data_IF_918055934166
#
_entry.id   IF_918055934166
#
_cell.length_a   1.000
_cell.length_b   1.000
_cell.length_c   1.000
_cell.angle_alpha   90.00
_cell.angle_beta   90.00
_cell.angle_gamma   90.00
#
_symmetry.space_group_name_H-M   'P 1'
#
loop_
_entity.id
_entity.type
_entity.pdbx_description
1 polymer ?
#
# COMPACT_ATOMS: atom_id res chain seq x y z
N UNK A 1 -5.70 -0.42 24.07
CA UNK A 1 -4.47 -0.71 23.09
C UNK A 1 -3.50 -0.76 23.94
N UNK A 2 -2.35 -0.98 23.51
CA UNK A 2 -0.86 -1.18 23.59
C UNK A 2 0.07 -0.02 23.36
N UNK A 3 1.14 0.31 24.00
CA UNK A 3 2.11 1.38 23.19
C UNK A 3 3.16 0.91 24.32
N UNK A 4 4.47 0.75 23.74
CA UNK A 4 5.64 0.01 24.76
C UNK A 4 6.48 0.65 24.19
N UNK A 5 6.98 1.24 24.95
CA UNK A 5 8.73 1.58 24.70
C UNK A 5 9.52 0.67 24.99
N UNK A 6 10.84 0.16 23.61
CA UNK A 6 11.51 -0.14 24.24
C UNK A 6 12.93 0.96 24.38
N UNK A 7 12.67 0.84 25.51
CA UNK A 7 13.27 0.80 27.30
C UNK A 7 12.93 1.87 28.25
N UNK A 8 12.66 0.90 29.30
CA UNK A 8 12.43 2.40 30.12
C UNK A 8 13.50 3.25 30.79
N UNK A 9 14.66 2.57 30.44
CA UNK A 9 15.40 3.19 31.41
C UNK A 9 16.76 3.03 30.18
N UNK A 10 18.00 3.59 29.89
CA UNK A 10 19.06 3.57 29.44
C UNK A 10 19.86 2.09 29.89
N UNK A 11 20.22 1.15 29.05
CA UNK A 11 21.74 0.03 29.67
C UNK A 11 22.84 1.25 30.03
N UNK A 12 23.50 0.75 31.13
CA UNK A 12 24.98 1.80 31.51
C UNK A 12 26.19 0.65 30.74
N UNK A 13 26.01 -0.45 30.47
CA UNK A 13 26.54 -1.26 30.01
C UNK A 13 26.26 -2.09 28.77
N UNK A 14 26.65 -2.86 28.03
CA UNK A 14 26.10 -3.77 26.88
C UNK A 14 26.40 -3.42 24.68
N UNK A 15 25.78 -3.79 24.33
CA UNK A 15 25.41 -3.61 23.03
C UNK A 15 24.81 -1.95 22.85
N UNK A 16 23.79 -1.94 23.36
CA UNK A 16 22.47 -1.40 23.67
C UNK A 16 22.42 -0.02 24.05
N UNK A 17 24.48 0.44 24.69
CA UNK A 17 24.52 1.22 25.73
C UNK A 17 23.16 2.86 24.49
N UNK A 18 24.09 3.16 23.14
CA UNK A 18 23.12 3.90 22.80
C UNK A 18 21.77 3.66 22.48
N UNK A 19 21.20 3.18 22.77
CA UNK A 19 19.54 2.64 22.49
C UNK A 19 18.99 3.40 23.22
N UNK A 20 18.83 4.78 23.66
CA UNK A 20 18.27 5.63 24.63
C UNK A 20 16.98 5.06 25.36
N UNK A 21 16.58 4.71 26.33
CA UNK A 21 15.17 5.07 27.13
C UNK A 21 14.30 5.84 27.07
N UNK A 22 13.33 5.93 27.66
CA UNK A 22 12.12 6.95 28.30
C UNK A 22 13.20 8.12 29.42
N UNK A 23 13.83 7.30 30.15
CA UNK A 23 15.16 7.80 31.31
C UNK A 23 16.45 7.70 30.67
N UNK A 24 17.64 8.50 30.44
CA UNK A 24 18.35 8.25 30.06
C UNK A 24 19.52 7.66 31.49
N UNK A 25 20.44 7.92 30.78
CA UNK A 25 21.93 6.96 31.92
C UNK A 25 21.50 7.29 33.45
N UNK A 26 20.86 9.03 33.78
CA UNK A 26 21.04 9.63 35.61
C UNK A 26 19.58 8.84 35.84
N UNK A 27 18.84 8.11 35.04
CA UNK A 27 17.36 7.96 35.44
C UNK A 27 16.57 9.06 36.03
N UNK A 28 16.97 10.10 35.57
CA UNK A 28 16.35 11.46 35.98
C UNK A 28 15.16 11.54 34.72
N UNK A 29 13.73 11.47 35.25
CA UNK A 29 12.51 12.16 34.17
C UNK A 29 13.36 13.36 33.61
N UNK A 30 12.84 13.22 31.84
CA UNK A 30 13.35 14.03 31.04
C UNK A 30 12.12 14.70 30.22
N UNK A 31 12.43 15.35 29.05
CA UNK A 31 11.34 15.50 28.42
C UNK A 31 10.52 14.82 27.83
N UNK A 32 11.23 13.38 27.30
CA UNK A 32 10.51 12.29 27.01
C UNK A 32 9.79 11.45 27.69
N UNK A 33 10.19 11.77 29.27
CA UNK A 33 9.63 11.19 30.64
C UNK A 33 7.77 12.02 30.34
N UNK A 34 8.09 13.62 30.51
CA UNK A 34 7.00 14.33 30.33
C UNK A 34 5.86 14.38 28.71
N UNK A 35 6.53 14.14 28.13
CA UNK A 35 5.68 13.31 26.64
C UNK A 35 4.97 12.52 26.93
N UNK A 36 5.90 11.28 26.82
CA UNK A 36 4.59 10.29 27.10
C UNK A 36 3.54 10.50 28.21
N UNK A 37 3.98 11.13 29.56
CA UNK A 37 2.79 11.93 30.14
C UNK A 37 1.88 12.25 30.01
N UNK A 38 2.24 13.12 28.82
CA UNK A 38 1.02 13.78 28.36
C UNK A 38 0.12 12.81 27.36
N UNK A 39 0.91 12.20 26.35
CA UNK A 39 0.06 11.18 25.71
C UNK A 39 -0.47 10.05 26.09
N UNK A 40 -0.03 9.85 27.58
CA UNK A 40 -0.84 8.89 28.70
C UNK A 40 -2.18 9.42 29.76
N UNK A 41 -2.49 10.94 29.52
CA UNK A 41 -3.41 11.66 29.90
C UNK A 41 -4.57 11.73 28.57
N UNK A 42 -3.79 11.58 27.27
CA UNK A 42 -4.85 12.02 26.25
C UNK A 42 -5.41 10.51 25.62
N UNK A 43 -4.68 9.78 26.35
CA UNK A 43 -5.73 8.03 25.98
C UNK A 43 -7.12 8.02 27.09
N UNK A 44 -7.10 8.54 27.86
CA UNK A 44 -8.23 8.46 28.45
C UNK A 44 -9.33 9.15 27.84
N UNK A 45 -9.25 10.37 26.87
CA UNK A 45 -10.10 11.06 25.68
C UNK A 45 -10.47 9.88 24.65
N UNK A 46 -9.63 8.83 24.82
CA UNK A 46 -9.85 7.85 23.80
C UNK A 46 -10.33 6.28 23.81
N UNK A 47 -10.89 6.44 25.18
CA UNK A 47 -11.02 4.79 25.49
C UNK A 47 -12.56 4.39 25.26
N UNK A 48 -13.21 5.23 24.48
CA UNK A 48 -14.80 4.75 23.32
C UNK A 48 -14.16 3.97 21.81
N UNK A 49 -13.02 4.49 21.31
CA UNK A 49 -12.04 3.71 20.28
C UNK A 49 -10.98 2.58 20.82
N UNK A 50 -10.74 2.18 21.97
CA UNK A 50 -10.47 0.84 22.09
C UNK A 50 -10.92 -0.14 21.51
N UNK A 51 -10.06 -1.13 20.69
CA UNK A 51 -10.90 -1.80 19.98
C UNK A 51 -11.58 -1.87 18.25
N UNK A 52 -11.40 -0.47 18.09
CA UNK A 52 -11.96 -0.24 16.94
C UNK A 52 -11.14 -0.78 15.48
N UNK A 53 -11.91 -1.07 14.78
CA UNK A 53 -10.76 -1.50 13.56
C UNK A 53 -10.53 -0.73 12.88
N UNK A 54 -8.90 -0.79 12.28
CA UNK A 54 -8.39 0.01 11.23
C UNK A 54 -9.40 0.06 9.69
N UNK A 55 -9.92 0.76 8.84
CA UNK A 55 -10.64 0.63 7.42
C UNK A 55 -9.39 1.56 6.54
N UNK A 56 -9.17 0.06 6.15
CA UNK A 56 -8.75 0.36 4.62
C UNK A 56 -9.62 -0.92 3.50
N UNK A 57 -9.82 -0.07 2.02
CA UNK A 57 -10.53 -0.25 1.40
C UNK A 57 -9.06 -1.10 -0.11
N UNK A 58 -7.93 -0.86 0.21
CA UNK A 58 -6.94 -1.28 -0.25
C UNK A 58 -5.88 -1.71 0.35
N UNK A 59 -5.79 -3.43 -0.24
CA UNK A 59 -4.52 -4.22 0.51
C UNK A 59 -3.15 -4.37 -0.35
N UNK A 60 -2.22 -4.63 -0.49
CA UNK A 60 -0.91 -4.86 -0.38
C UNK A 60 -0.95 -6.38 -0.36
N UNK A 61 -0.61 -7.30 -0.98
CA UNK A 61 -1.22 -9.04 -0.90
C UNK A 61 0.96 -9.53 -0.88
N UNK A 62 0.58 -10.01 0.08
CA UNK A 62 2.05 -10.67 0.55
C UNK A 62 1.91 -11.96 1.05
N UNK A 63 3.41 -13.13 0.41
CA UNK A 63 3.21 -14.45 1.28
C UNK A 63 4.16 -14.65 1.69
N UNK A 64 4.73 -15.22 2.94
CA UNK A 64 5.52 -15.49 3.45
C UNK A 64 6.71 -16.19 2.50
N UNK A 65 6.33 -17.09 2.12
CA UNK A 65 7.25 -17.41 1.06
C UNK A 65 7.55 -16.95 -0.33
N UNK A 66 7.11 -16.06 -0.80
CA UNK A 66 7.54 -14.81 -1.27
C UNK A 66 8.72 -14.07 -0.58
N UNK A 67 8.63 -13.07 0.43
CA UNK A 67 9.52 -12.41 0.85
C UNK A 67 10.40 -13.02 1.29
N UNK A 68 10.52 -14.44 1.89
CA UNK A 68 11.80 -15.37 1.89
C UNK A 68 12.33 -15.56 0.32
N UNK A 69 11.67 -16.03 -0.61
CA UNK A 69 12.31 -15.77 -2.50
C UNK A 69 12.95 -14.54 -2.51
N UNK A 70 12.34 -13.26 -2.32
CA UNK A 70 12.81 -12.22 -2.48
C UNK A 70 14.62 -11.82 -1.91
N UNK A 71 14.55 -12.49 -0.64
CA UNK A 71 16.10 -11.89 0.12
C UNK A 71 17.21 -12.64 -0.47
N UNK A 72 16.72 -13.88 -1.45
CA UNK A 72 17.63 -14.62 -2.04
C UNK A 72 17.54 -14.28 -3.56
N UNK A 73 16.70 -14.15 -4.22
CA UNK A 73 16.48 -14.00 -5.46
C UNK A 73 16.96 -12.34 -5.80
N UNK A 74 18.10 -12.37 -6.39
CA UNK A 74 18.39 -11.21 -6.75
C UNK A 74 17.78 -10.26 -7.68
N UNK A 75 17.04 -10.99 -8.33
CA UNK A 75 16.42 -10.20 -9.41
C UNK A 75 14.94 -9.24 -8.80
N UNK A 76 14.19 -10.62 -8.38
CA UNK A 76 13.19 -10.20 -7.20
C UNK A 76 13.60 -9.06 -6.13
N UNK A 77 14.14 -9.41 -5.86
CA UNK A 77 14.49 -8.36 -4.88
C UNK A 77 14.98 -6.89 -5.01
N UNK A 78 15.38 -6.47 -6.12
CA UNK A 78 15.16 -5.14 -6.88
C UNK A 78 14.25 -4.65 -7.60
N UNK A 79 13.09 -5.51 -7.73
CA UNK A 79 11.89 -4.87 -7.86
C UNK A 79 10.70 -4.88 -6.75
N UNK A 80 10.70 -5.43 -5.98
CA UNK A 80 10.16 -5.89 -4.68
C UNK A 80 10.34 -4.48 -3.70
N UNK A 81 11.47 -4.02 -3.15
CA UNK A 81 11.10 -2.93 -2.07
C UNK A 81 10.93 -1.41 -3.28
N UNK A 82 11.40 -1.50 -4.24
CA UNK A 82 11.19 -0.03 -5.13
C UNK A 82 10.03 -0.02 -5.48
N UNK A 83 9.50 -1.11 -5.56
CA UNK A 83 7.41 -1.16 -5.51
C UNK A 83 6.83 -1.08 -4.43
N UNK A 84 7.03 -1.93 -3.01
CA UNK A 84 6.59 -1.68 -2.17
C UNK A 84 6.48 -0.16 -1.58
N UNK A 85 7.55 0.52 -1.53
CA UNK A 85 8.22 1.74 -1.37
C UNK A 85 7.16 2.78 -1.87
N UNK A 86 7.05 2.31 -3.65
CA UNK A 86 5.93 2.91 -4.54
C UNK A 86 4.66 3.50 -4.13
N UNK A 87 4.20 1.99 -3.75
CA UNK A 87 2.86 1.81 -3.38
C UNK A 87 2.55 2.02 -1.55
N UNK A 88 3.12 2.38 -0.96
CA UNK A 88 2.94 2.81 0.06
C UNK A 88 3.08 4.32 0.07
N UNK A 89 4.01 5.05 -0.68
CA UNK A 89 3.83 6.49 -0.77
C UNK A 89 3.09 6.95 -1.55
N UNK A 90 2.82 6.71 -2.80
CA UNK A 90 1.18 6.97 -3.15
C UNK A 90 -0.11 6.77 -2.11
N UNK A 91 -0.10 5.60 -1.87
CA UNK A 91 -1.37 5.64 -0.77
C UNK A 91 -1.37 6.80 0.32
N UNK A 92 -0.14 6.79 1.22
CA UNK A 92 0.14 7.76 1.88
C UNK A 92 -0.20 9.08 1.50
N UNK A 93 -0.09 9.57 -0.04
CA UNK A 93 -0.01 10.77 -0.08
C UNK A 93 -0.76 10.94 -1.24
N UNK A 94 -2.03 10.24 -0.98
CA UNK A 94 -3.37 10.29 -1.68
C UNK A 94 -4.26 10.16 -0.57
N UNK A 95 -3.97 9.96 0.28
CA UNK A 95 -4.80 10.12 1.70
C UNK A 95 -5.60 8.41 1.67
N UNK A 96 -5.24 7.73 1.45
CA UNK A 96 -5.59 6.55 0.83
C UNK A 96 -5.30 5.15 1.87
N UNK A 97 -5.93 4.88 2.48
CA UNK A 97 -5.61 3.59 4.06
C UNK A 97 -5.60 2.32 3.32
N UNK A 98 -4.21 1.83 3.77
CA UNK A 98 -4.09 0.48 3.13
C UNK A 98 -3.55 -0.87 4.15
N UNK A 99 -3.60 -1.68 3.99
CA UNK A 99 -3.47 -2.63 4.95
C UNK A 99 -2.35 -3.53 3.90
N UNK A 100 -1.50 -4.25 5.01
CA UNK A 100 -0.14 -5.15 4.03
C UNK A 100 -1.09 -6.92 4.62
N UNK A 101 -1.45 -7.59 3.76
CA UNK A 101 -2.54 -8.49 3.84
C UNK A 101 -1.26 -9.84 3.50
N UNK A 102 -0.83 -10.60 4.39
CA UNK A 102 -0.56 -12.11 4.64
C UNK A 102 -1.07 -12.95 4.27
N UNK A 103 -1.29 -13.59 2.70
CA UNK A 103 -1.99 -14.63 2.84
C UNK A 103 -1.08 -15.76 2.59
N UNK A 104 -2.01 -17.26 3.34
CA UNK A 104 -1.47 -18.40 3.39
C UNK A 104 -2.96 -19.63 3.33
N UNK A 105 -2.38 -20.97 3.19
CA UNK A 105 -3.15 -22.12 2.91
C UNK A 105 -4.74 -21.92 3.40
N UNK A 106 -4.66 -20.56 5.09
CA UNK A 106 -5.91 -20.70 5.76
C UNK A 106 -6.77 -19.81 5.26
N UNK A 107 -6.15 -18.73 4.40
CA UNK A 107 -6.48 -17.73 3.51
C UNK A 107 -8.20 -17.75 2.93
N UNK A 108 -9.29 -16.93 3.15
CA UNK A 108 -10.22 -16.99 2.54
C UNK A 108 -10.72 -15.93 1.67
N UNK A 109 -11.62 -16.43 1.10
CA UNK A 109 -12.47 -15.08 0.44
C UNK A 109 -12.96 -13.69 1.11
N UNK A 110 -13.67 -14.39 2.73
CA UNK A 110 -14.29 -14.12 3.60
C UNK A 110 -12.61 -12.57 3.83
N UNK A 111 -11.66 -12.83 4.47
CA UNK A 111 -10.59 -12.11 4.80
C UNK A 111 -10.11 -10.99 3.91
N UNK A 112 -10.70 -11.13 2.34
CA UNK A 112 -10.47 -10.11 1.43
C UNK A 112 -11.74 -9.58 0.91
N UNK A 113 -12.86 -9.53 1.58
CA UNK A 113 -14.21 -9.35 1.16
C UNK A 113 -14.34 -7.58 1.35
N UNK A 114 -13.55 -7.14 2.43
CA UNK A 114 -13.89 -5.77 3.09
C UNK A 114 -12.44 -4.88 2.11
N UNK A 115 -11.70 -5.29 0.88
CA UNK A 115 -11.05 -4.94 0.26
C UNK A 115 -11.70 -4.74 -1.41
N UNK A 116 -11.90 -3.71 -1.85
CA UNK A 116 -11.98 -2.74 -3.24
C UNK A 116 -10.61 -3.29 -4.34
N UNK A 117 -9.62 -3.36 -3.73
CA UNK A 117 -8.38 -3.33 -4.88
C UNK A 117 -7.27 -4.20 -3.96
N UNK A 118 -6.84 -4.83 -4.23
CA UNK A 118 -5.58 -5.87 -4.30
C UNK A 118 -4.73 -5.43 -5.31
N UNK A 119 -3.64 -4.87 -4.81
CA UNK A 119 -2.28 -4.32 -5.00
C UNK A 119 -1.49 -6.01 -4.81
N UNK A 120 -0.89 -6.66 -6.08
CA UNK A 120 -0.28 -7.86 -5.93
C UNK A 120 1.30 -7.51 -6.94
N UNK A 121 2.17 -7.10 -5.78
CA UNK A 121 3.85 -6.52 -6.33
C UNK A 121 4.34 -7.99 -6.53
N UNK A 122 4.31 -8.43 -7.59
CA UNK A 122 5.42 -9.44 -8.23
C UNK A 122 5.34 -10.88 -7.43
N UNK A 123 4.16 -11.33 -7.19
CA UNK A 123 3.79 -12.73 -6.37
C UNK A 123 4.31 -13.78 -7.30
N UNK A 124 5.59 -14.19 -7.10
CA UNK A 124 6.67 -14.88 -8.01
C UNK A 124 5.74 -16.37 -7.65
N UNK A 125 6.12 -16.17 -6.42
CA UNK A 125 5.43 -18.11 -5.90
C UNK A 125 4.13 -18.17 -5.90
N UNK A 126 3.19 -19.01 -6.74
CA UNK A 126 1.90 -18.98 -6.33
C UNK A 126 1.76 -20.97 -6.65
N UNK A 127 0.86 -21.07 -5.74
CA UNK A 127 -0.24 -22.21 -5.79
C UNK A 127 -1.46 -21.90 -6.97
N UNK A 128 -2.02 -23.26 -6.91
CA UNK A 128 -3.27 -23.32 -7.65
C UNK A 128 -4.44 -22.24 -6.47
N UNK A 129 -4.24 -22.94 -5.50
CA UNK A 129 -5.60 -22.27 -4.48
C UNK A 129 -4.99 -20.68 -4.12
N UNK A 130 -3.64 -20.16 -4.23
CA UNK A 130 -3.77 -18.80 -4.29
C UNK A 130 -4.53 -18.42 -5.39
N UNK A 131 -4.22 -18.54 -6.65
CA UNK A 131 -4.58 -18.39 -8.12
C UNK A 131 -6.15 -17.90 -7.85
N UNK A 132 -6.86 -19.07 -7.57
CA UNK A 132 -8.20 -19.64 -7.45
C UNK A 132 -8.87 -18.72 -6.66
N UNK A 133 -8.45 -18.49 -5.20
CA UNK A 133 -8.56 -17.35 -4.28
C UNK A 133 -8.29 -16.31 -4.69
N UNK A 134 -7.44 -15.49 -5.46
CA UNK A 134 -7.48 -13.51 -6.32
C UNK A 134 -8.23 -14.33 -7.35
N UNK A 135 -8.33 -14.67 -8.17
CA UNK A 135 -9.50 -15.18 -9.21
C UNK A 135 -11.02 -14.93 -8.63
N UNK A 136 -11.22 -15.20 -7.19
CA UNK A 136 -12.48 -15.51 -7.23
C UNK A 136 -12.90 -14.20 -6.45
N UNK A 137 -11.94 -13.63 -5.90
CA UNK A 137 -11.93 -12.08 -5.50
C UNK A 137 -12.70 -11.01 -6.62
N UNK A 138 -11.89 -11.63 -7.65
CA UNK A 138 -12.31 -10.65 -9.09
C UNK A 138 -13.75 -10.86 -9.28
N UNK A 139 -14.06 -12.27 -9.24
CA UNK A 139 -15.09 -12.27 -9.77
C UNK A 139 -16.49 -12.22 -9.43
N UNK A 140 -16.21 -11.87 -7.36
CA UNK A 140 -17.23 -11.18 -6.86
C UNK A 140 -17.13 -9.75 -6.76
N UNK A 141 -16.42 -9.24 -7.74
CA UNK A 141 -16.07 -7.41 -8.00
C UNK A 141 -15.62 -6.85 -7.52
N UNK A 142 -14.51 -7.54 -6.52
CA UNK A 142 -13.21 -6.94 -6.43
C UNK A 142 -12.20 -6.61 -7.82
N UNK A 143 -11.48 -5.71 -7.49
CA UNK A 143 -10.17 -5.41 -8.22
C UNK A 143 -8.85 -5.99 -7.94
N UNK A 144 -7.70 -7.13 -8.52
CA UNK A 144 -6.65 -6.91 -8.25
C UNK A 144 -5.59 -6.10 -9.36
N UNK A 145 -4.67 -5.95 -9.01
CA UNK A 145 -3.42 -5.54 -10.26
C UNK A 145 -1.89 -6.53 -9.52
N UNK A 146 -1.93 -7.27 -10.61
CA UNK A 146 -0.81 -7.61 -10.40
C UNK A 146 0.70 -6.80 -11.15
N UNK A 147 1.69 -7.06 -10.85
CA UNK A 147 2.78 -6.72 -11.19
C UNK A 147 3.69 -7.70 -12.31
N UNK A 148 4.78 -7.08 -12.43
CA UNK A 148 5.76 -8.37 -13.43
C UNK A 148 6.07 -9.49 -12.88
N UNK A 149 6.67 -10.28 -13.35
CA UNK A 149 7.15 -11.51 -11.96
C UNK A 149 6.09 -12.45 -11.56
N UNK A 150 4.57 -12.25 -11.73
CA UNK A 150 4.05 -12.91 -11.12
C UNK A 150 3.39 -14.25 -11.50
N UNK A 151 3.70 -15.28 -10.21
CA UNK A 151 2.89 -16.86 -10.51
C UNK A 151 3.84 -17.40 -11.57
N UNK A 152 5.25 -17.11 -11.78
CA UNK A 152 6.17 -17.81 -12.74
C UNK A 152 6.78 -18.86 -11.97
N UNK A 153 6.63 -19.32 -10.29
CA UNK A 153 7.52 -19.98 -9.80
C UNK A 153 6.24 -21.08 -8.54
N UNK A 154 6.14 -22.38 -8.51
CA UNK A 154 5.27 -22.81 -7.64
C UNK A 154 5.89 -22.60 -6.24
N UNK A 155 4.95 -23.83 -5.39
CA UNK A 155 5.26 -23.41 -4.24
C UNK A 155 6.46 -24.18 -3.39
N UNK A 156 7.32 -24.65 -4.08
CA UNK A 156 8.25 -25.20 -3.83
C UNK A 156 9.73 -24.28 -4.52
N UNK A 157 9.38 -23.48 -5.55
CA UNK A 157 10.20 -22.69 -6.11
C UNK A 157 10.53 -22.76 -7.30
N UNK A 158 10.31 -24.21 -7.82
CA UNK A 158 10.26 -24.65 -9.32
C UNK A 158 9.83 -23.39 -10.31
N UNK A 159 10.19 -23.48 -11.17
CA UNK A 159 9.73 -22.79 -12.63
C UNK A 159 9.20 -24.00 -13.40
N UNK A 160 8.13 -23.77 -13.34
CA UNK A 160 7.13 -24.77 -14.07
C UNK A 160 7.51 -24.72 -15.48
N UNK A 161 7.56 -25.72 -16.56
CA UNK A 161 7.44 -25.78 -18.07
C UNK A 161 5.90 -25.22 -18.37
N UNK A 162 5.65 -23.40 -18.41
CA UNK A 162 4.54 -23.20 -18.42
C UNK A 162 5.01 -21.10 -19.24
N UNK A 163 3.68 -20.91 -19.97
CA UNK A 163 4.19 -19.50 -20.28
C UNK A 163 3.75 -18.54 -19.05
N UNK A 164 4.55 -17.52 -18.84
CA UNK A 164 4.56 -16.42 -17.59
C UNK A 164 3.27 -15.62 -18.23
N UNK A 165 2.62 -14.79 -17.37
CA UNK A 165 3.04 -14.94 -16.09
C UNK A 165 1.73 -16.17 -15.55
N UNK A 166 2.53 -17.28 -15.64
CA UNK A 166 1.67 -18.64 -14.69
C UNK A 166 0.53 -19.11 -14.98
N UNK A 167 0.23 -19.24 -13.88
CA UNK A 167 -1.14 -19.53 -13.60
C UNK A 167 -2.49 -18.27 -13.74
N UNK A 168 -1.93 -17.34 -13.79
CA UNK A 168 -2.63 -16.01 -13.60
C UNK A 168 -2.97 -15.60 -15.27
N UNK A 169 -2.06 -16.18 -16.37
CA UNK A 169 -2.16 -15.43 -17.78
C UNK A 169 -3.29 -15.75 -18.24
N UNK A 170 -4.08 -16.94 -18.17
CA UNK A 170 -5.25 -17.43 -18.75
C UNK A 170 -6.31 -16.43 -18.23
N UNK A 171 -6.64 -16.30 -17.06
CA UNK A 171 -7.55 -15.18 -16.61
C UNK A 171 -7.59 -13.91 -16.66
N UNK A 172 -5.91 -13.69 -16.33
CA UNK A 172 -5.79 -11.96 -16.85
C UNK A 172 -5.67 -11.41 -18.50
N UNK A 173 -5.62 -12.88 -19.41
CA UNK A 173 -6.04 -12.98 -20.63
C UNK A 173 -4.38 -12.42 -20.93
N UNK A 174 -3.16 -12.71 -20.48
CA UNK A 174 -1.88 -12.19 -21.05
C UNK A 174 -0.84 -13.35 -20.77
N UNK A 175 -0.48 -12.99 -22.03
CA UNK A 175 1.16 -13.84 -21.83
C UNK A 175 2.47 -12.60 -22.14
N UNK A 176 3.52 -13.46 -20.90
CA UNK A 176 4.93 -12.41 -21.51
C UNK A 176 5.57 -13.02 -22.16
N UNK A 177 6.29 -12.23 -23.39
CA UNK A 177 6.76 -12.63 -24.80
C UNK A 177 8.27 -12.37 -24.28
N UNK A 178 8.82 -11.28 -23.59
CA UNK A 178 10.31 -10.94 -23.36
C UNK A 178 9.84 -10.19 -21.76
N UNK A 179 11.08 -10.35 -21.33
CA UNK A 179 11.66 -9.13 -19.98
C UNK A 179 12.89 -8.82 -19.90
N UNK A 180 12.87 -7.76 -19.48
CA UNK A 180 14.14 -7.41 -19.21
C UNK A 180 14.94 -6.32 -17.76
N UNK A 181 15.99 -6.60 -17.03
CA UNK A 181 16.06 -5.98 -16.06
C UNK A 181 16.86 -4.84 -17.07
N UNK A 182 16.23 -3.10 -16.37
CA UNK A 182 16.68 -1.82 -16.76
C UNK A 182 17.95 -1.98 -16.50
N UNK A 183 18.90 -1.10 -17.63
CA UNK A 183 20.29 -0.65 -16.64
C UNK A 183 20.87 0.35 -16.99
N UNK A 184 21.49 1.19 -16.67
CA UNK A 184 21.66 2.42 -16.75
C UNK A 184 21.32 3.09 -18.00
N UNK A 185 21.62 2.68 -19.11
CA UNK A 185 21.04 3.44 -20.19
C UNK A 185 19.15 3.91 -20.50
N UNK A 186 18.61 2.47 -19.63
CA UNK A 186 17.19 2.68 -19.55
C UNK A 186 16.59 3.49 -18.56
N UNK A 187 17.34 4.71 -18.01
CA UNK A 187 16.99 5.15 -17.05
C UNK A 187 16.49 5.98 -17.58
N UNK A 188 14.49 6.53 -16.80
CA UNK A 188 13.39 7.01 -17.40
C UNK A 188 13.32 6.48 -18.36
N UNK A 189 13.27 4.78 -18.55
CA UNK A 189 11.99 4.76 -19.04
C UNK A 189 10.73 5.09 -18.91
N UNK A 190 9.25 4.77 -19.77
CA UNK A 190 8.16 5.81 -19.63
C UNK A 190 7.38 4.58 -20.24
N UNK A 191 6.26 4.41 -19.70
CA UNK A 191 4.84 4.12 -20.34
C UNK A 191 3.79 5.05 -20.50
N UNK A 192 3.31 5.13 -21.75
CA UNK A 192 2.00 6.35 -21.47
C UNK A 192 0.48 5.43 -22.13
N UNK A 193 0.04 6.00 -20.84
CA UNK A 193 -1.37 6.19 -20.96
C UNK A 193 -2.38 6.92 -21.19
N UNK A 194 -3.22 6.78 -21.35
CA UNK A 194 -3.60 7.71 -22.79
C UNK A 194 -2.78 8.63 -23.22
N UNK A 195 -3.14 10.05 -21.86
CA UNK A 195 -2.30 11.37 -22.38
C UNK A 195 -0.91 11.25 -21.73
N UNK A 196 -0.79 10.81 -20.33
CA UNK A 196 0.24 10.12 -19.14
C UNK A 196 1.61 9.39 -19.45
N UNK A 197 2.41 9.93 -19.47
CA UNK A 197 3.63 9.09 -19.52
C UNK A 197 4.09 9.09 -17.68
N UNK A 198 4.14 7.44 -17.55
CA UNK A 198 4.31 7.20 -15.92
C UNK A 198 5.58 6.58 -16.30
N UNK A 199 6.30 6.64 -14.97
CA UNK A 199 7.48 5.69 -15.07
C UNK A 199 7.59 4.40 -14.97
N UNK A 200 8.59 3.79 -15.94
CA UNK A 200 8.73 2.20 -15.74
C UNK A 200 10.13 2.02 -14.94
N UNK A 201 10.29 1.76 -13.53
CA UNK A 201 11.97 1.95 -13.01
C UNK A 201 12.06 0.29 -12.84
N UNK A 202 13.46 -0.07 -12.95
CA UNK A 202 14.29 -1.29 -12.91
C UNK A 202 13.71 -2.39 -13.56
N UNK A 203 12.17 -3.02 -13.84
CA UNK A 203 11.93 -3.89 -14.82
C UNK A 203 10.85 -3.64 -15.79
N UNK A 204 11.13 -4.37 -17.01
CA UNK A 204 9.87 -4.51 -17.64
C UNK A 204 9.55 -6.11 -18.09
N UNK A 205 8.04 -6.58 -18.42
CA UNK A 205 7.76 -7.39 -19.51
C UNK A 205 6.95 -7.17 -20.13
N UNK A 206 7.59 -7.85 -21.53
CA UNK A 206 7.00 -7.44 -22.76
C UNK A 206 5.35 -8.18 -22.81
N UNK A 207 4.05 -7.70 -23.01
CA UNK A 207 2.68 -8.57 -22.92
C UNK A 207 2.44 -8.31 -24.17
N UNK A 208 1.54 -9.80 -24.27
CA UNK A 208 0.72 -10.40 -25.14
C UNK A 208 -0.63 -10.44 -24.85
N UNK A 209 -1.45 -9.85 -25.35
CA UNK A 209 -3.00 -9.64 -25.35
C UNK A 209 -3.49 -11.12 -25.72
N UNK A 210 -3.81 -11.96 -24.96
CA UNK A 210 -4.33 -13.53 -25.58
C UNK A 210 -5.46 -13.67 -25.91
N UNK A 211 -6.38 -12.29 -25.32
CA UNK A 211 -8.11 -13.09 -25.28
C UNK A 211 -8.32 -11.10 -25.91
N UNK A 212 -9.63 -11.56 -26.46
CA UNK A 212 -10.26 -10.18 -27.31
C UNK A 212 -11.19 -9.37 -26.33
N UNK A 213 -11.09 -9.59 -25.35
CA UNK A 213 -11.48 -9.05 -23.61
C UNK A 213 -10.46 -8.16 -23.26
N UNK A 214 -9.57 -8.65 -23.61
CA UNK A 214 -8.41 -7.86 -23.19
C UNK A 214 -8.25 -6.42 -23.62
N UNK A 215 -7.98 -5.65 -23.14
CA UNK A 215 -7.44 -3.95 -23.19
C UNK A 215 -6.16 -3.47 -22.74
N UNK A 216 -5.65 -2.90 -23.51
CA UNK A 216 -4.33 -2.39 -23.60
C UNK A 216 -4.17 -1.40 -22.92
N UNK A 217 -3.98 -0.96 -21.63
CA UNK A 217 -4.15 0.56 -21.40
C UNK A 217 -3.00 1.08 -21.28
N UNK A 218 -1.85 0.96 -21.24
CA UNK A 218 -0.99 1.49 -21.40
C UNK A 218 0.65 0.77 -22.05
N UNK A 219 1.58 1.61 -22.82
CA UNK A 219 2.38 0.82 -23.85
C UNK A 219 3.90 1.62 -23.76
N UNK A 220 4.52 0.80 -23.87
CA UNK A 220 6.51 1.34 -23.68
C UNK A 220 6.72 2.19 -24.46
N UNK A 221 7.73 3.52 -24.12
CA UNK A 221 7.87 4.33 -25.20
C UNK A 221 8.83 4.16 -25.86
N UNK A 222 9.31 3.49 -24.93
CA UNK A 222 10.60 3.30 -26.05
C UNK A 222 11.94 1.74 -25.73
N UNK A 223 12.60 1.71 -25.89
CA UNK A 223 13.58 0.31 -26.42
C UNK A 223 12.99 -0.32 -27.33
N UNK A 224 13.56 -1.60 -27.41
CA UNK A 224 13.06 -2.52 -28.49
C UNK A 224 12.09 -3.12 -28.79
N UNK A 225 10.71 -2.77 -27.14
CA UNK A 225 9.60 -3.16 -27.00
C UNK A 225 9.07 -2.17 -27.55
N UNK A 226 8.76 -0.56 -28.07
CA UNK A 226 8.29 0.39 -28.13
C UNK A 226 7.40 -0.08 -28.89
N UNK A 227 6.25 0.67 -27.96
CA UNK A 227 4.81 0.20 -28.88
C UNK A 227 4.07 -0.90 -28.16
N UNK A 228 4.55 -1.69 -27.62
CA UNK A 228 4.20 -2.77 -26.74
C UNK A 228 3.63 -2.78 -25.58
N UNK A 229 2.35 -3.68 -25.27
CA UNK A 229 1.72 -3.27 -24.15
C UNK A 229 2.42 -3.81 -22.65
N UNK A 230 2.52 -2.19 -22.16
CA UNK A 230 2.92 -2.47 -20.60
C UNK A 230 2.10 -2.36 -19.49
N UNK A 231 0.70 -2.26 -19.37
CA UNK A 231 -0.48 -2.12 -18.86
C UNK A 231 -1.62 -2.59 -19.33
N UNK A 232 -2.60 -4.35 -19.00
CA UNK A 232 -3.61 -4.34 -19.77
C UNK A 232 -4.81 -4.22 -18.52
N UNK A 233 -5.81 -4.51 -18.99
CA UNK A 233 -7.26 -4.56 -17.71
C UNK A 233 -8.10 -5.64 -18.54
N UNK A 234 -9.03 -6.60 -17.91
CA UNK A 234 -9.76 -7.69 -18.24
C UNK A 234 -10.48 -7.81 -17.38
N UNK A 235 -12.10 -7.26 -17.77
CA UNK A 235 -13.29 -7.65 -16.86
C UNK A 235 -13.31 -9.43 -16.66
N UNK A 236 -13.37 -10.02 -15.34
CA UNK A 236 -13.32 -11.31 -14.40
C UNK A 236 -14.88 -11.54 -13.92
N UNK A 237 -15.93 -12.22 -14.39
CA UNK A 237 -16.93 -12.13 -13.42
C UNK A 237 -17.36 -10.72 -13.21
N UNK A 238 -17.70 -10.32 -11.74
CA UNK A 238 -18.18 -8.92 -11.51
C UNK A 238 -17.05 -7.54 -11.50
N UNK A 239 -15.71 -8.37 -11.39
CA UNK A 239 -14.36 -7.40 -11.35
C UNK A 239 -13.49 -7.19 -12.55
N UNK A 240 -12.59 -6.49 -12.12
CA UNK A 240 -11.39 -6.33 -12.74
C UNK A 240 -10.14 -7.03 -12.64
N UNK A 241 -9.09 -6.99 -13.13
CA UNK A 241 -8.10 -7.50 -13.37
C UNK A 241 -7.19 -6.75 -14.31
N UNK A 242 -5.85 -6.41 -13.68
CA UNK A 242 -4.67 -5.43 -14.55
C UNK A 242 -3.79 -6.49 -14.10
N UNK A 243 -2.58 -6.05 -15.37
CA UNK A 243 -1.63 -6.93 -15.37
C UNK A 243 -0.31 -5.48 -15.51
N UNK A 244 0.62 -5.17 -14.75
CA UNK A 244 1.59 -4.62 -15.02
C UNK A 244 2.62 -5.10 -15.20
N UNK A 245 2.91 -5.07 -16.26
CA UNK A 245 4.60 -5.45 -16.92
C UNK A 245 5.05 -4.91 -16.80
N UNK A 246 5.88 -4.47 -15.25
CA UNK A 246 6.65 -3.35 -14.75
C UNK A 246 6.75 -3.72 -13.14
N UNK A 247 7.88 -2.96 -12.96
CA UNK A 247 7.63 -2.36 -11.04
C UNK A 247 6.83 -1.48 -11.02
N UNK A 248 6.45 -0.80 -10.35
CA UNK A 248 5.44 -0.16 -9.32
C UNK A 248 6.18 1.04 -9.06
N UNK A 249 5.99 2.63 -9.86
CA UNK A 249 6.22 3.90 -9.61
C UNK A 249 4.92 4.02 -8.94
N UNK A 250 5.16 5.63 -7.82
CA UNK A 250 4.41 6.15 -7.04
C UNK A 250 3.00 6.56 -8.18
N UNK A 251 3.46 7.43 -9.21
CA UNK A 251 2.93 7.95 -10.27
C UNK A 251 1.78 6.77 -10.86
N UNK A 252 2.59 5.63 -11.20
CA UNK A 252 1.52 4.28 -11.85
C UNK A 252 0.26 4.37 -10.62
N UNK A 253 0.60 4.15 -9.56
CA UNK A 253 -0.29 3.40 -8.51
C UNK A 253 -1.09 4.65 -7.83
N UNK A 254 -0.80 5.94 -8.18
CA UNK A 254 -1.75 7.40 -8.02
C UNK A 254 -2.24 7.45 -8.92
N UNK A 255 -2.12 6.76 -10.52
CA UNK A 255 -2.87 6.58 -11.79
C UNK A 255 -4.12 5.51 -11.55
N UNK A 256 -3.70 4.37 -10.77
CA UNK A 256 -4.36 3.51 -10.83
C UNK A 256 -5.55 3.61 -9.66
N UNK A 257 -5.04 4.01 -8.32
CA UNK A 257 -5.92 4.70 -7.25
C UNK A 257 -7.22 5.42 -8.05
N UNK A 258 -6.74 6.17 -8.56
CA UNK A 258 -7.67 7.28 -9.48
C UNK A 258 -8.54 6.39 -10.76
N UNK A 259 -8.27 6.06 -11.39
CA UNK A 259 -8.71 4.88 -12.45
C UNK A 259 -10.09 4.05 -11.76
N UNK A 260 -9.97 3.42 -10.09
CA UNK A 260 -10.45 2.46 -9.04
C UNK A 260 -11.39 3.17 -8.57
N UNK A 261 -11.15 4.39 -8.60
CA UNK A 261 -12.25 5.68 -7.63
C UNK A 261 -11.57 5.77 -6.09
N UNK A 262 -10.09 5.12 -5.98
CA UNK A 262 -10.03 4.66 -4.86
C UNK A 262 -8.84 5.94 -4.32
N UNK A 263 -8.86 6.68 -5.04
CA UNK A 263 -7.80 7.95 -4.51
C UNK A 263 -8.75 9.24 -3.17
N UNK A 264 -8.04 9.71 -2.36
CA UNK A 264 -8.31 10.26 -1.66
C UNK A 264 -10.29 9.80 -0.95
N UNK A 265 -10.66 8.37 -0.48
CA UNK A 265 -11.47 8.17 -0.24
C UNK A 265 -12.21 9.13 1.19
N UNK A 266 -11.60 9.71 1.27
CA UNK A 266 -11.61 10.41 2.77
C UNK A 266 -11.93 11.76 1.99
N UNK A 267 -11.86 11.97 1.41
CA UNK A 267 -12.28 14.08 1.01
C UNK A 267 -13.52 14.45 1.41
N UNK A 268 -14.53 13.34 1.32
CA UNK A 268 -16.08 14.01 1.80
C UNK A 268 -16.32 13.98 3.54
N UNK A 269 -15.27 13.74 3.84
CA UNK A 269 -14.81 14.08 5.52
C UNK A 269 -14.14 15.12 6.16
N UNK A 270 -12.95 14.89 5.39
CA UNK A 270 -11.70 15.70 5.35
C UNK A 270 -11.03 16.03 4.06
N UNK A 271 -10.49 17.60 3.96
CA UNK A 271 -9.48 17.53 2.78
C UNK A 271 -8.22 17.76 3.88
N UNK A 272 -7.13 17.72 3.31
CA UNK A 272 -5.42 17.62 3.88
C UNK A 272 -4.62 17.73 2.65
N UNK A 273 -3.51 18.51 2.96
CA UNK A 273 -2.20 18.55 2.35
C UNK A 273 -1.73 16.84 2.59
N UNK A 274 -1.06 16.75 1.36
CA UNK A 274 0.20 15.66 1.35
C UNK A 274 1.05 15.23 2.18
N UNK A 275 1.21 15.97 2.93
CA UNK A 275 1.84 16.22 4.32
C UNK A 275 1.24 15.51 5.84
N UNK A 276 0.21 15.31 5.37
CA UNK A 276 -1.37 15.19 6.66
C UNK A 276 -1.17 13.39 6.13
N UNK A 277 -1.03 12.55 7.26
CA UNK A 277 -1.64 11.45 7.35
C UNK A 277 -3.10 11.11 7.68
N UNK A 278 -3.83 10.85 6.87
CA UNK A 278 -5.33 10.56 7.43
C UNK A 278 -5.56 8.60 7.42
N UNK A 279 -6.05 8.32 8.92
CA UNK A 279 -6.07 7.13 9.35
C UNK A 279 -7.68 7.01 9.81
N UNK A 280 -8.33 5.90 9.76
CA UNK A 280 -10.46 5.92 9.90
C UNK A 280 -9.78 4.65 10.92
N UNK A 281 -10.58 4.70 12.13
CA UNK A 281 -11.01 3.72 12.89
C UNK A 281 -12.47 3.87 12.58
N UNK A 282 -13.17 2.08 12.98
CA UNK A 282 -14.51 2.30 13.03
C UNK A 282 -14.52 0.92 14.21
N UNK A 283 -15.99 1.25 15.10
CA UNK A 283 -16.77 0.37 15.70
C UNK A 283 -17.85 0.59 16.11
N UNK A 284 -18.55 -0.77 15.23
CA UNK A 284 -19.98 -0.43 15.34
C UNK A 284 -20.36 0.75 14.35
N UNK A 285 -21.20 1.95 14.93
CA UNK A 285 -21.53 3.12 13.99
C UNK A 285 -20.98 4.23 14.35
N UNK A 286 -19.95 3.94 15.44
CA UNK A 286 -18.89 4.85 15.40
C UNK A 286 -17.96 4.89 14.81
N UNK A 287 -17.01 5.99 14.47
CA UNK A 287 -16.25 6.13 13.35
C UNK A 287 -15.61 7.17 14.04
N UNK A 288 -13.98 6.98 14.18
CA UNK A 288 -12.76 7.93 14.37
C UNK A 288 -11.43 8.26 13.04
N UNK A 289 -11.79 9.97 12.99
CA UNK A 289 -10.30 10.09 11.93
C UNK A 289 -9.39 10.63 13.01
N UNK A 290 -8.23 10.00 12.73
CA UNK A 290 -6.52 10.41 12.84
C UNK A 290 -6.34 11.09 11.80
N UNK A 291 -5.79 12.31 12.26
CA UNK A 291 -5.12 13.41 11.66
C UNK A 291 -3.41 13.80 11.81
N UNK A 292 -2.34 13.36 11.37
CA UNK A 292 -0.91 13.22 11.71
C UNK A 292 -0.45 14.43 10.99
N UNK A 293 0.13 15.18 11.10
CA UNK A 293 0.51 16.20 10.45
C UNK A 293 2.30 15.67 10.59
N UNK A 294 2.73 15.48 9.31
CA UNK A 294 4.23 14.93 9.57
C UNK A 294 5.04 15.92 9.27
N UNK A 295 4.81 17.30 9.14
CA UNK A 295 5.94 18.05 9.02
C UNK A 295 6.42 19.42 9.75
N UNK A 296 7.17 19.80 9.93
CA UNK A 296 7.31 20.52 10.97
C UNK A 296 7.09 22.16 10.70
N UNK A 297 6.18 22.02 9.85
CA UNK A 297 5.74 23.65 9.52
C UNK A 297 4.24 23.24 10.12
N UNK A 298 3.08 24.13 10.34
CA UNK A 298 1.26 23.81 10.44
C UNK A 298 0.91 23.66 8.94
N UNK A 299 0.24 22.78 9.32
CA UNK A 299 -0.32 22.06 7.94
C UNK A 299 -2.10 23.08 8.11
N UNK A 300 -2.84 23.11 7.00
CA UNK A 300 -4.49 23.35 6.81
C UNK A 300 -5.24 23.07 6.46
N UNK A 301 -5.62 22.16 7.34
CA UNK A 301 -6.96 21.04 7.11
C UNK A 301 -8.00 21.67 6.54
N UNK A 302 -9.41 21.40 5.61
CA UNK A 302 -11.00 21.66 5.76
C UNK A 302 -11.67 20.93 5.98
N UNK A 303 -12.56 20.82 6.69
CA UNK A 303 -13.69 20.13 7.68
C UNK A 303 -14.99 20.81 6.86
N UNK A 304 -15.96 19.68 6.06
CA UNK A 304 -16.89 20.08 5.72
C UNK A 304 -17.61 20.15 6.67
N UNK A 305 -17.69 19.47 7.58
CA UNK A 305 -19.08 20.18 8.94
C UNK A 305 -18.17 19.90 10.05
N UNK A 306 -18.70 20.40 11.16
CA UNK A 306 -18.45 20.01 12.46
C UNK A 306 -18.19 18.77 12.91
N UNK A 307 -16.35 18.65 13.85
CA UNK A 307 -16.47 17.59 14.63
C UNK A 307 -15.89 17.92 15.48
N UNK A 308 -15.94 16.71 16.51
CA UNK A 308 -15.10 17.22 18.36
C UNK A 308 -13.95 16.37 17.99
N UNK A 309 -13.04 17.50 18.26
CA UNK A 309 -11.38 17.03 18.27
C UNK A 309 -11.46 16.12 20.09
N UNK A 310 -11.37 14.69 20.05
CA UNK A 310 -11.47 14.04 21.19
C UNK A 310 -10.43 14.31 21.77
N UNK A 311 -8.84 15.25 21.76
CA UNK A 311 -8.07 15.59 21.92
C UNK A 311 -8.09 17.00 22.77
N UNK A 312 -8.30 17.98 22.72
CA UNK A 312 -8.71 19.18 23.04
C UNK A 312 -10.15 19.06 23.64
N UNK A 313 -11.24 18.43 23.00
CA UNK A 313 -12.69 18.30 23.40
C UNK A 313 -13.95 19.62 22.91
N UNK A 314 -12.69 20.59 21.91
CA UNK A 314 -13.02 21.63 20.63
C UNK A 314 -14.09 21.03 19.56
N UNK A 315 -15.02 22.25 19.43
CA UNK A 315 -15.63 21.53 18.26
C UNK A 315 -14.96 22.41 16.91
N UNK A 316 -14.41 21.84 16.15
CA UNK A 316 -13.84 22.58 14.91
C UNK A 316 -14.86 22.13 13.29
N UNK A 317 -14.71 23.44 12.56
CA UNK A 317 -15.33 22.92 11.05
C UNK A 317 -14.54 24.43 10.72
N UNK A 318 -14.66 23.71 9.15
CA UNK A 318 -14.06 25.08 7.95
C UNK A 318 -12.44 24.70 8.10
N UNK A 319 -11.84 25.81 7.89
CA UNK A 319 -10.37 25.87 7.61
C UNK A 319 -9.46 25.57 9.50
N UNK A 320 -9.08 24.42 9.65
CA UNK A 320 -8.23 24.35 10.91
C UNK A 320 -6.75 24.05 10.71
N UNK A 321 -6.11 25.17 11.24
CA UNK A 321 -4.56 24.56 11.45
C UNK A 321 -3.86 23.47 12.56
N UNK A 322 -3.27 22.97 11.90
CA UNK A 322 -3.05 21.85 12.98
C UNK A 322 -1.17 22.35 13.36
N UNK A 323 -0.54 22.53 14.37
CA UNK A 323 0.76 22.67 14.53
C UNK A 323 1.70 21.54 13.81
N UNK A 324 2.88 21.81 14.03
CA UNK A 324 4.04 21.22 13.71
C UNK A 324 4.05 19.42 14.70
N UNK A 325 4.10 18.73 13.87
CA UNK A 325 3.84 17.24 14.35
C UNK A 325 2.50 17.17 15.12
N UNK A 326 1.33 18.33 14.90
CA UNK A 326 0.27 17.84 16.15
C UNK A 326 -0.37 16.44 15.39
N UNK A 327 -1.27 16.79 15.81
CA UNK A 327 -2.30 15.32 16.01
C UNK A 327 -3.74 16.03 16.28
N UNK A 328 -4.78 15.31 15.52
CA UNK A 328 -6.19 15.66 16.28
C UNK A 328 -6.85 14.18 15.52
N UNK A 329 -7.86 13.99 16.81
CA UNK A 329 -8.86 12.62 16.39
C UNK A 329 -9.62 12.97 16.72
N UNK A 330 -10.97 13.10 15.19
CA UNK A 330 -12.32 13.74 15.18
C UNK A 330 -13.08 12.20 15.88
N UNK A 331 -14.14 12.68 16.06
CA UNK A 331 -15.55 11.56 15.67
C UNK A 331 -16.03 11.65 15.00
N UNK A 332 -16.56 11.20 13.84
CA UNK A 332 -16.97 11.51 12.53
C UNK A 332 -18.55 10.81 12.54
#
# INVERSE_FOLDING_TARGET
>A
AFVSSFRWRTAPMGTEIYWHGLNDYSNEPGRKMQEVTRIGQEWAALDDLWGADYQAQVAVVRTYDNVYDSELDTWHGRIERPSDDAVFAACQLSHTPLDFVYLDARSSLEDLERYRLLLVPHLAMMDEAMSELLRAFVEAGGTVVFGARTGYKDSNGLCPMRPMPGLVGQWAGVKVTDFTNLGQREEGLTATWDEQRLPVPVFSEVLEARADDVEVLARFDADYYAGEPALTRRTVGKGQVYYLGACFSEEMVRRLLTETGLVSPLAGLIEAPEGVELAVRRKGERQWLFVLNYQDEPQVLRLPTAYTDLLSGTSEQGEVEVEPYGVRVYAV
#
